data_IF_025629138923
#
_entry.id   IF_025629138923
#
_cell.length_a   1.000
_cell.length_b   1.000
_cell.length_c   1.000
_cell.angle_alpha   90.00
_cell.angle_beta   90.00
_cell.angle_gamma   90.00
#
_symmetry.space_group_name_H-M   'P 1'
#
loop_
_entity.id
_entity.type
_entity.pdbx_description
1 polymer ?
#
# COMPACT_ATOMS: atom_id res chain seq x y z
N UNK A 1 8.61 -18.41 -0.40
CA UNK A 1 7.55 -19.36 -1.13
C UNK A 1 7.18 -20.40 -0.47
N UNK A 2 5.44 -20.36 -0.18
CA UNK A 2 4.97 -21.25 0.79
C UNK A 2 4.13 -22.80 -0.74
N UNK A 3 5.20 -23.79 -0.29
CA UNK A 3 4.81 -24.96 -1.24
C UNK A 3 3.99 -25.84 -0.82
N UNK A 4 3.09 -26.08 0.34
CA UNK A 4 1.91 -27.21 0.91
C UNK A 4 1.07 -26.64 0.57
N UNK A 5 0.23 -27.60 0.69
CA UNK A 5 -1.45 -27.34 0.81
C UNK A 5 -1.24 -26.70 2.21
N UNK A 6 -2.19 -25.42 2.17
CA UNK A 6 -3.09 -25.11 3.59
C UNK A 6 -4.66 -24.44 2.87
N UNK A 7 -4.96 -24.43 3.87
CA UNK A 7 -6.04 -23.95 4.19
C UNK A 7 -6.39 -22.53 4.85
N UNK A 8 -5.35 -21.89 4.93
CA UNK A 8 -5.01 -20.85 6.40
C UNK A 8 -3.59 -20.57 6.61
N UNK A 9 -3.30 -19.38 6.01
CA UNK A 9 -1.50 -18.87 6.38
C UNK A 9 -2.01 -17.91 7.36
N UNK A 10 -1.10 -17.58 8.86
CA UNK A 10 -1.23 -16.36 9.29
C UNK A 10 -0.07 -16.01 9.17
N UNK A 11 -0.04 -14.40 8.95
CA UNK A 11 1.76 -13.92 9.35
C UNK A 11 1.23 -12.79 10.32
N UNK A 12 2.40 -12.88 11.39
CA UNK A 12 2.60 -11.95 12.29
C UNK A 12 4.02 -11.38 12.38
N UNK A 13 3.74 -10.14 12.22
CA UNK A 13 5.05 -9.02 12.16
C UNK A 13 4.85 -8.25 13.39
N UNK A 14 6.02 -8.34 14.06
CA UNK A 14 6.28 -7.40 15.53
C UNK A 14 7.31 -6.78 15.24
N UNK A 15 7.00 -4.97 15.60
CA UNK A 15 8.36 -4.19 15.17
C UNK A 15 8.40 -3.36 16.31
N UNK A 16 9.64 -2.94 16.36
CA UNK A 16 9.50 -1.56 17.70
C UNK A 16 10.01 -0.83 16.74
N UNK A 17 9.80 0.55 17.03
CA UNK A 17 10.56 1.39 16.16
C UNK A 17 10.34 2.59 16.78
N UNK A 18 11.71 3.71 16.81
CA UNK A 18 11.46 4.93 17.05
C UNK A 18 11.08 5.92 16.19
N UNK A 19 9.78 6.72 16.53
CA UNK A 19 9.73 7.94 15.77
C UNK A 19 10.38 9.30 16.17
N UNK A 20 10.77 10.16 15.79
CA UNK A 20 11.12 11.43 15.44
C UNK A 20 10.17 12.49 14.70
N UNK A 21 9.60 13.76 15.43
CA UNK A 21 9.28 14.53 14.99
C UNK A 21 9.78 14.66 13.53
N UNK A 22 8.85 15.38 12.35
CA UNK A 22 9.09 15.41 11.24
C UNK A 22 9.80 16.90 11.32
N UNK A 23 10.84 16.81 10.16
CA UNK A 23 11.70 18.54 9.87
C UNK A 23 10.76 19.40 9.39
N UNK A 24 11.14 20.80 9.79
CA UNK A 24 10.69 21.85 9.98
C UNK A 24 9.21 21.94 9.39
N UNK A 25 8.50 22.53 10.21
CA UNK A 25 6.82 22.56 9.86
C UNK A 25 6.98 23.32 8.09
N UNK A 26 5.56 22.92 7.95
CA UNK A 26 5.21 23.71 6.61
C UNK A 26 5.35 25.26 6.31
N UNK A 27 5.06 25.93 7.89
CA UNK A 27 5.02 27.36 8.26
C UNK A 27 6.73 28.22 7.68
N UNK A 28 7.00 27.54 8.79
CA UNK A 28 9.14 27.74 8.91
C UNK A 28 9.68 27.28 7.72
N UNK A 29 8.78 26.45 6.33
CA UNK A 29 9.50 26.56 5.34
C UNK A 29 10.04 27.72 4.28
N UNK A 30 11.29 27.62 3.83
CA UNK A 30 11.73 29.42 2.95
C UNK A 30 11.97 28.54 2.09
N UNK A 31 11.92 27.52 1.35
CA UNK A 31 11.96 27.04 -0.30
C UNK A 31 10.84 27.78 -0.98
N UNK A 32 11.73 27.80 -2.34
CA UNK A 32 10.83 28.63 -3.30
C UNK A 32 10.33 27.17 -4.26
N UNK A 33 9.21 27.91 -4.90
CA UNK A 33 8.37 26.37 -6.16
C UNK A 33 9.86 25.65 -6.65
N UNK A 34 9.70 24.21 -6.74
CA UNK A 34 10.96 23.44 -7.55
C UNK A 34 11.27 24.22 -9.20
N UNK A 35 12.35 24.32 -9.19
CA UNK A 35 13.10 25.34 -10.32
C UNK A 35 12.29 23.77 -11.25
N UNK A 36 12.27 24.43 -13.04
CA UNK A 36 11.80 23.54 -14.16
C UNK A 36 12.66 22.37 -14.16
N UNK A 37 13.98 22.24 -13.59
CA UNK A 37 14.80 21.65 -13.96
C UNK A 37 14.89 20.46 -12.66
N UNK A 38 14.39 19.30 -12.93
CA UNK A 38 14.15 18.05 -11.68
C UNK A 38 15.20 17.72 -11.98
N UNK A 39 16.05 16.82 -10.91
CA UNK A 39 17.44 16.56 -10.74
C UNK A 39 17.18 14.92 -10.99
N UNK A 40 17.53 14.04 -11.84
CA UNK A 40 17.47 12.55 -12.48
C UNK A 40 16.67 11.82 -11.31
N UNK A 41 17.84 11.75 -10.03
CA UNK A 41 16.68 11.02 -8.96
C UNK A 41 15.04 10.94 -8.58
N UNK A 42 15.11 12.52 -8.83
CA UNK A 42 13.68 12.96 -8.22
C UNK A 42 12.79 12.52 -9.92
N UNK A 43 12.95 12.54 -10.86
CA UNK A 43 11.79 12.01 -12.19
C UNK A 43 11.14 11.36 -12.22
N UNK A 44 11.11 10.26 -11.22
CA UNK A 44 9.56 9.16 -11.26
C UNK A 44 8.67 9.79 -10.32
N UNK A 45 9.27 10.13 -9.35
CA UNK A 45 8.49 10.98 -8.14
C UNK A 45 7.65 12.12 -8.71
N UNK A 46 7.46 12.30 -10.24
CA UNK A 46 6.72 13.49 -10.58
C UNK A 46 6.00 12.80 -11.87
N UNK A 47 6.17 10.94 -11.92
CA UNK A 47 5.31 10.57 -13.05
C UNK A 47 3.75 10.32 -12.98
N UNK A 48 2.65 9.97 -13.75
CA UNK A 48 1.67 10.24 -13.65
C UNK A 48 1.46 8.78 -14.45
N UNK A 49 1.20 7.68 -12.98
CA UNK A 49 1.04 6.37 -13.84
C UNK A 49 0.35 5.32 -12.56
N UNK A 50 -0.02 4.20 -12.56
CA UNK A 50 -1.19 3.71 -12.05
C UNK A 50 -2.49 4.52 -11.25
N UNK A 51 -2.70 4.32 -9.77
CA UNK A 51 -3.89 5.28 -9.62
C UNK A 51 -3.60 6.44 -9.88
N UNK A 52 -2.93 6.99 -10.05
CA UNK A 52 -2.38 8.39 -10.25
C UNK A 52 -2.43 9.11 -11.96
N UNK A 53 -3.39 9.99 -12.17
CA UNK A 53 -4.04 9.66 -13.55
C UNK A 53 -3.79 11.04 -13.77
N UNK A 54 -2.92 11.51 -15.07
CA UNK A 54 -3.19 13.22 -15.66
C UNK A 54 -4.26 13.24 -16.61
N UNK A 55 -5.31 13.37 -15.81
CA UNK A 55 -6.83 13.76 -16.35
C UNK A 55 -7.17 15.06 -16.60
N UNK A 56 -8.30 15.40 -17.58
CA UNK A 56 -9.12 16.57 -17.17
C UNK A 56 -9.57 16.78 -15.60
N UNK A 57 -10.05 15.66 -15.42
CA UNK A 57 -10.79 16.32 -14.06
C UNK A 57 -9.44 16.34 -13.16
N UNK A 58 -8.32 15.59 -13.25
CA UNK A 58 -7.41 16.29 -12.00
C UNK A 58 -7.12 18.20 -12.18
N UNK A 59 -6.97 18.01 -13.25
CA UNK A 59 -6.46 19.67 -13.80
C UNK A 59 -7.81 20.84 -13.46
N UNK A 60 -9.16 20.08 -13.65
CA UNK A 60 -10.26 21.45 -13.60
C UNK A 60 -10.04 21.26 -11.88
N UNK A 61 -10.28 20.33 -11.08
CA UNK A 61 -9.85 20.07 -9.29
C UNK A 61 -8.72 20.76 -9.15
N UNK A 62 -7.21 21.17 -9.89
CA UNK A 62 -6.07 21.78 -9.71
C UNK A 62 -6.59 22.74 -9.71
N UNK A 63 -7.14 23.59 -10.41
CA UNK A 63 -7.12 24.97 -11.17
C UNK A 63 -8.47 25.60 -9.91
N UNK A 64 -8.59 25.19 -9.27
CA UNK A 64 -9.48 25.46 -8.05
C UNK A 64 -8.53 25.51 -6.31
N UNK A 65 -7.45 25.09 -6.55
CA UNK A 65 -6.87 25.21 -5.27
C UNK A 65 -5.84 27.03 -5.66
N UNK A 66 -6.41 27.51 -4.47
CA UNK A 66 -5.89 28.74 -4.47
C UNK A 66 -4.31 29.01 -4.73
N UNK A 67 -4.29 30.08 -5.57
CA UNK A 67 -2.82 30.54 -6.08
C UNK A 67 -2.15 30.98 -4.41
N UNK A 68 -1.17 30.11 -4.14
CA UNK A 68 -0.17 30.81 -2.61
C UNK A 68 0.31 32.19 -3.54
N UNK A 69 -0.14 33.33 -2.59
CA UNK A 69 0.17 34.61 -2.62
C UNK A 69 1.62 34.62 -2.63
N UNK A 70 2.69 33.99 -1.73
CA UNK A 70 3.74 33.37 -1.91
C UNK A 70 4.73 32.19 -2.63
N UNK A 71 5.19 31.65 -3.80
CA UNK A 71 5.71 31.19 -4.22
C UNK A 71 6.40 29.66 -3.18
N UNK A 72 6.26 30.01 -1.81
CA UNK A 72 6.66 29.71 -1.19
C UNK A 72 6.32 27.55 -1.01
N UNK A 73 7.20 26.85 -1.32
CA UNK A 73 6.58 25.28 -0.93
C UNK A 73 5.46 24.68 -0.22
N UNK A 74 5.93 25.15 1.30
CA UNK A 74 4.97 24.84 2.12
C UNK A 74 3.46 25.43 1.95
N UNK A 75 3.46 26.71 1.72
CA UNK A 75 2.16 27.76 1.42
C UNK A 75 1.33 26.41 0.45
N UNK A 76 1.99 26.22 -1.14
CA UNK A 76 1.78 25.19 -1.86
C UNK A 76 1.09 24.31 -1.54
N UNK A 77 1.77 23.15 -1.04
CA UNK A 77 1.33 22.32 0.02
C UNK A 77 0.39 22.60 0.85
N UNK A 78 0.65 23.31 1.71
CA UNK A 78 -0.83 23.90 2.61
C UNK A 78 -2.61 23.86 2.15
N UNK A 79 -2.48 24.34 0.34
CA UNK A 79 -3.12 25.01 -0.09
C UNK A 79 -3.97 23.92 -0.42
N UNK A 80 -2.88 22.78 -0.94
CA UNK A 80 -3.41 21.93 -1.84
C UNK A 80 -4.16 20.63 -0.99
N UNK A 81 -3.94 20.56 0.60
CA UNK A 81 -4.06 19.52 1.30
C UNK A 81 -5.74 20.81 1.83
N UNK A 82 -5.87 21.61 1.75
CA UNK A 82 -6.99 22.58 2.34
C UNK A 82 -8.20 22.38 1.58
N UNK A 83 -7.86 22.81 0.03
CA UNK A 83 -8.83 22.58 -1.03
C UNK A 83 -9.31 21.09 -0.94
N UNK A 84 -8.26 20.04 -0.95
CA UNK A 84 -9.06 18.32 -0.76
C UNK A 84 -9.83 18.75 0.53
N UNK A 85 -9.63 19.09 1.40
CA UNK A 85 -10.01 18.70 3.00
C UNK A 85 -11.61 19.38 2.52
N UNK A 86 -11.69 20.85 2.09
CA UNK A 86 -13.01 20.97 1.53
C UNK A 86 -13.89 20.64 0.77
N UNK A 87 -13.38 19.62 -0.56
CA UNK A 87 -14.72 19.66 -1.42
C UNK A 87 -14.24 17.83 -1.47
N UNK A 88 -13.84 17.20 -0.31
CA UNK A 88 -13.79 15.62 -0.55
C UNK A 88 -14.02 15.20 0.73
N UNK A 89 -14.76 13.76 1.04
CA UNK A 89 -15.05 13.63 2.24
C UNK A 89 -14.27 12.11 2.51
N UNK A 90 -14.01 12.29 3.34
CA UNK A 90 -13.89 10.78 3.94
C UNK A 90 -14.88 9.52 4.57
N UNK A 91 -14.71 8.47 3.42
CA UNK A 91 -15.61 7.45 3.77
C UNK A 91 -15.15 6.26 3.57
N UNK A 92 -15.26 5.09 4.17
CA UNK A 92 -14.98 3.86 3.96
C UNK A 92 -15.50 2.93 2.93
N UNK A 93 -15.19 2.36 2.49
CA UNK A 93 -16.39 1.25 1.57
C UNK A 93 -16.62 1.82 0.12
N UNK A 94 -16.44 3.05 -0.24
CA UNK A 94 -17.11 3.38 -1.46
C UNK A 94 -16.06 3.92 -2.73
N UNK A 95 -14.98 3.53 -2.12
CA UNK A 95 -13.64 3.51 -3.28
C UNK A 95 -13.04 1.82 -3.16
N UNK A 96 -11.77 1.73 -4.00
CA UNK A 96 -11.78 0.48 -4.19
C UNK A 96 -9.97 0.42 -4.03
N UNK A 97 -8.98 -0.78 -3.85
CA UNK A 97 -7.72 -0.40 -3.62
C UNK A 97 -7.31 -0.16 -5.06
N UNK A 98 -8.23 -0.29 -6.34
CA UNK A 98 -7.29 0.06 -7.38
C UNK A 98 -8.43 1.37 -7.90
N UNK A 99 -9.09 2.17 -7.18
CA UNK A 99 -9.38 3.29 -7.38
C UNK A 99 -8.16 4.06 -8.08
N UNK A 100 -8.76 5.12 -8.70
CA UNK A 100 -8.16 6.01 -9.62
C UNK A 100 -8.46 7.35 -9.04
N UNK A 101 -7.72 8.66 -9.31
CA UNK A 101 -7.69 10.00 -9.03
C UNK A 101 -9.35 10.43 -9.30
N UNK A 102 -9.40 9.69 -10.83
CA UNK A 102 -11.20 10.32 -10.94
C UNK A 102 -11.62 9.87 -10.81
N UNK A 103 -12.13 8.35 -10.33
CA UNK A 103 -12.87 7.67 -9.86
C UNK A 103 -13.11 8.46 -8.45
N UNK A 104 -12.15 8.59 -7.62
CA UNK A 104 -12.47 9.34 -6.46
C UNK A 104 -12.75 10.74 -6.40
N UNK A 105 -12.68 11.58 -7.55
CA UNK A 105 -13.08 12.98 -8.34
C UNK A 105 -14.83 12.73 -8.26
N UNK A 106 -14.84 11.67 -9.29
CA UNK A 106 -16.71 11.62 -9.74
C UNK A 106 -16.84 10.88 -8.42
N UNK A 107 -16.21 10.20 -6.90
CA UNK A 107 -17.62 9.70 -6.15
C UNK A 107 -17.43 11.02 -5.13
N UNK A 108 -16.45 11.76 -5.02
CA UNK A 108 -16.75 13.11 -3.96
C UNK A 108 -15.72 12.17 -2.48
N UNK A 109 -15.63 10.66 -2.66
CA UNK A 109 -15.33 10.53 -0.96
C UNK A 109 -14.57 9.40 -0.98
N UNK A 110 -13.81 9.04 -0.13
CA UNK A 110 -12.90 7.72 -0.12
C UNK A 110 -12.25 7.48 1.19
N UNK A 111 -11.33 7.17 1.11
CA UNK A 111 -9.94 7.05 2.23
C UNK A 111 -8.31 7.54 1.90
N UNK A 112 -7.69 7.31 3.07
CA UNK A 112 -6.58 8.13 3.22
C UNK A 112 -5.69 7.39 1.83
N UNK A 113 -5.81 5.70 1.01
CA UNK A 113 -5.16 5.93 -0.23
C UNK A 113 -5.46 7.14 -1.22
N UNK A 114 -7.10 7.12 -1.28
CA UNK A 114 -7.41 8.22 -2.05
C UNK A 114 -7.27 9.30 -2.21
N UNK A 115 -7.18 10.18 -1.28
CA UNK A 115 -6.48 11.33 -0.46
C UNK A 115 -5.35 11.15 -0.76
N UNK A 116 -4.28 10.82 -0.56
CA UNK A 116 -3.11 10.47 -0.94
C UNK A 116 -2.76 10.47 -2.28
N UNK A 117 -3.15 9.94 -3.27
CA UNK A 117 -3.00 9.71 -4.27
C UNK A 117 -3.57 11.38 -5.39
N UNK A 118 -4.87 11.36 -4.68
CA UNK A 118 -4.93 13.17 -5.24
C UNK A 118 -4.08 14.24 -5.10
N UNK A 119 -3.69 14.02 -3.51
CA UNK A 119 -2.36 14.92 -2.92
C UNK A 119 -1.09 15.03 -3.93
N UNK A 120 -0.43 13.59 -4.12
CA UNK A 120 0.29 13.68 -5.02
C UNK A 120 0.36 14.09 -6.70
N UNK A 121 -1.45 13.76 -7.08
CA UNK A 121 -1.57 14.25 -8.76
C UNK A 121 -1.63 16.19 -8.62
N UNK A 122 -1.94 16.25 -7.60
CA UNK A 122 -1.82 18.05 -7.60
C UNK A 122 -0.50 18.60 -7.79
N UNK A 123 0.39 18.33 -6.64
CA UNK A 123 1.71 18.53 -6.16
C UNK A 123 2.57 18.00 -7.78
N UNK A 124 2.37 16.67 -8.50
CA UNK A 124 3.07 16.52 -9.51
C UNK A 124 2.49 17.64 -10.54
N UNK A 125 1.55 18.03 -11.11
CA UNK A 125 1.29 18.67 -12.00
C UNK A 125 1.60 20.15 -11.58
N UNK A 126 2.20 20.62 -10.63
CA UNK A 126 2.82 21.69 -10.11
C UNK A 126 4.44 21.59 -10.13
N UNK A 127 4.80 20.16 -10.57
CA UNK A 127 6.38 19.81 -10.92
C UNK A 127 6.93 19.98 -9.73
N UNK A 128 6.00 19.56 -8.39
CA UNK A 128 6.57 18.96 -6.93
C UNK A 128 7.04 17.95 -7.12
N UNK A 129 8.06 17.15 -6.54
CA UNK A 129 8.14 15.67 -6.58
C UNK A 129 7.72 15.38 -5.38
N UNK A 130 6.99 14.14 -5.31
CA UNK A 130 5.91 13.81 -4.50
C UNK A 130 5.74 11.75 -4.34
N UNK A 131 5.90 11.75 -3.41
CA UNK A 131 5.95 10.40 -2.96
C UNK A 131 4.90 9.73 -2.32
N UNK A 132 4.04 8.84 -2.48
CA UNK A 132 3.81 7.68 -1.80
C UNK A 132 3.85 7.11 -0.29
N UNK A 133 3.68 7.30 0.72
CA UNK A 133 3.88 6.67 1.86
C UNK A 133 2.92 5.64 2.24
N UNK A 134 3.58 4.36 2.65
CA UNK A 134 2.57 3.36 3.58
C UNK A 134 2.94 3.32 4.97
N UNK A 135 1.71 3.16 6.05
CA UNK A 135 2.33 2.84 6.97
C UNK A 135 1.15 2.42 7.91
N UNK A 136 1.65 3.05 9.55
CA UNK A 136 0.42 3.18 10.37
C UNK A 136 0.76 4.32 11.07
N UNK A 137 -0.57 4.81 11.47
CA UNK A 137 -0.64 5.89 12.51
C UNK A 137 -1.56 5.24 14.18
N UNK A 138 -1.02 5.53 14.85
CA UNK A 138 -1.14 5.08 16.20
C UNK A 138 -2.19 6.37 16.63
N UNK A 139 -3.55 5.73 16.80
CA UNK A 139 -4.43 6.48 17.67
C UNK A 139 -4.86 6.00 18.65
N UNK A 140 -4.20 6.77 19.89
CA UNK A 140 -4.57 6.31 21.27
C UNK A 140 -5.08 5.52 21.96
N UNK A 141 -5.06 4.92 23.22
CA UNK A 141 -6.16 4.44 23.46
C UNK A 141 -7.08 4.48 23.76
N UNK A 142 -7.49 5.98 23.59
CA UNK A 142 -8.45 6.31 24.46
C UNK A 142 -10.41 6.69 22.71
N UNK A 143 -9.45 6.50 21.71
CA UNK A 143 -10.35 6.60 20.29
C UNK A 143 -11.08 5.38 20.22
N UNK A 144 -10.91 4.40 20.72
CA UNK A 144 -11.31 2.58 20.96
C UNK A 144 -11.03 2.06 19.33
N UNK A 145 -10.62 2.51 18.93
CA UNK A 145 -10.04 1.84 17.35
C UNK A 145 -8.74 1.60 17.09
N UNK A 146 -8.68 0.07 17.15
CA UNK A 146 -7.19 -0.57 16.70
C UNK A 146 -6.54 0.40 15.45
N UNK A 147 -5.42 0.55 15.77
CA UNK A 147 -4.33 1.10 14.88
C UNK A 147 -4.68 1.09 13.26
N UNK A 148 -4.52 1.35 12.29
CA UNK A 148 -5.00 1.55 11.21
C UNK A 148 -3.86 1.37 10.02
N UNK A 149 -3.99 0.44 9.12
CA UNK A 149 -2.95 0.75 8.16
C UNK A 149 -3.05 2.51 7.62
N UNK A 150 -2.15 3.37 7.31
CA UNK A 150 -2.37 4.66 6.65
C UNK A 150 -1.46 5.10 5.82
N UNK A 151 -1.79 5.98 4.68
CA UNK A 151 -1.45 6.75 3.82
C UNK A 151 -1.10 8.28 3.58
N UNK A 152 -0.21 8.11 3.58
CA UNK A 152 0.08 10.40 3.32
C UNK A 152 1.04 10.03 2.45
N UNK A 153 1.37 11.86 2.03
CA UNK A 153 2.96 11.93 1.09
C UNK A 153 3.82 12.15 1.68
N UNK A 154 5.08 11.81 0.94
CA UNK A 154 6.14 12.99 1.24
C UNK A 154 6.34 13.65 -0.10
N UNK A 155 6.66 15.46 0.21
CA UNK A 155 7.05 15.83 -1.02
C UNK A 155 8.62 16.34 -1.10
N UNK A 156 9.42 16.89 -2.18
CA UNK A 156 10.76 16.90 -1.69
C UNK A 156 10.91 18.84 -1.62
N UNK A 157 11.31 19.12 -0.70
CA UNK A 157 12.20 20.22 -0.41
C UNK A 157 13.62 20.72 -0.85
N UNK A 158 14.26 21.25 -1.19
CA UNK A 158 15.49 21.36 -1.76
C UNK A 158 16.92 21.45 -0.15
N UNK A 159 16.24 22.26 0.57
CA UNK A 159 16.65 22.56 1.92
C UNK A 159 16.88 21.43 2.75
N UNK A 160 15.54 20.54 2.41
CA UNK A 160 14.99 19.74 4.00
C UNK A 160 15.10 18.23 3.10
N UNK A 161 15.32 18.28 2.22
CA UNK A 161 14.72 16.28 1.80
C UNK A 161 13.20 16.37 1.33
N UNK A 162 13.00 15.09 1.76
CA UNK A 162 11.61 14.47 2.06
C UNK A 162 10.86 14.94 2.87
N UNK A 163 9.65 15.66 2.71
CA UNK A 163 9.02 16.59 3.98
C UNK A 163 7.43 15.55 4.11
N UNK A 164 7.16 15.18 5.21
CA UNK A 164 5.80 14.49 5.35
C UNK A 164 4.62 14.85 5.68
N UNK A 165 3.60 14.99 4.78
CA UNK A 165 2.20 15.65 4.99
C UNK A 165 1.02 14.69 4.76
N UNK A 166 0.10 14.75 5.81
CA UNK A 166 -1.19 14.17 4.99
C UNK A 166 -2.04 15.05 4.96
N UNK A 167 -2.83 14.69 4.01
CA UNK A 167 -3.51 14.95 3.11
C UNK A 167 -5.28 14.71 3.99
N UNK A 168 -5.48 13.55 4.11
CA UNK A 168 -6.69 12.93 5.37
C UNK A 168 -7.06 13.99 6.21
N UNK A 169 -5.97 14.12 7.16
CA UNK A 169 -6.05 14.73 8.50
C UNK A 169 -6.02 16.35 7.88
N UNK A 170 -5.54 16.82 6.86
CA UNK A 170 -4.94 18.39 6.46
C UNK A 170 -3.48 18.88 7.53
N UNK A 171 -2.62 17.72 7.77
CA UNK A 171 -1.56 17.71 8.80
C UNK A 171 -0.25 17.65 8.56
N UNK A 172 0.99 18.53 9.50
CA UNK A 172 1.83 17.90 9.12
C UNK A 172 1.98 16.59 10.12
N UNK A 173 2.85 15.47 9.64
CA UNK A 173 3.08 14.14 10.38
C UNK A 173 3.77 14.40 11.81
N UNK A 174 4.00 13.73 12.50
CA UNK A 174 4.21 13.91 13.62
C UNK A 174 4.90 12.35 14.22
N UNK A 175 5.05 12.23 15.20
CA UNK A 175 5.52 11.12 16.03
C UNK A 175 4.77 10.06 16.04
N UNK A 176 3.51 9.75 15.80
CA UNK A 176 2.69 9.17 15.92
C UNK A 176 2.28 8.29 14.49
N UNK A 177 3.31 8.11 13.31
CA UNK A 177 3.33 7.83 12.09
C UNK A 177 4.16 7.22 11.94
N UNK A 178 4.23 5.63 11.67
CA UNK A 178 4.90 4.62 11.54
C UNK A 178 5.47 4.58 9.64
N UNK A 179 6.33 4.90 9.32
CA UNK A 179 6.52 4.59 7.86
C UNK A 179 6.84 2.83 7.79
N UNK A 180 6.37 2.09 7.08
CA UNK A 180 6.49 0.96 6.61
C UNK A 180 7.05 1.02 4.66
N UNK A 181 6.95 1.66 3.78
CA UNK A 181 7.54 1.88 2.98
C UNK A 181 7.21 2.96 1.95
N UNK A 182 7.73 3.50 0.96
CA UNK A 182 7.39 4.33 -0.01
C UNK A 182 7.53 3.82 -1.75
N UNK A 183 6.99 4.51 -2.25
CA UNK A 183 6.82 4.41 -3.82
C UNK A 183 6.58 5.38 -4.45
N UNK A 184 6.06 5.37 -5.73
CA UNK A 184 5.61 6.22 -6.42
C UNK A 184 3.98 6.59 -6.13
N UNK A 185 3.35 4.87 -5.97
CA UNK A 185 1.73 5.26 -5.76
C UNK A 185 1.43 4.12 -4.33
N UNK A 186 0.57 3.89 -4.42
CA UNK A 186 0.09 2.55 -3.81
C UNK A 186 0.22 1.05 -4.51
N UNK A 187 0.35 0.57 -5.37
CA UNK A 187 0.76 -0.56 -5.95
C UNK A 187 2.81 -0.94 -6.13
N UNK A 188 3.26 0.17 -5.99
CA UNK A 188 4.74 0.23 -5.33
C UNK A 188 4.72 -0.34 -3.81
N UNK A 189 4.17 -0.15 -3.13
CA UNK A 189 3.66 -0.45 -1.75
C UNK A 189 2.75 -0.95 -0.90
N UNK A 190 2.07 -2.14 -1.84
CA UNK A 190 0.79 -2.09 -0.85
C UNK A 190 1.27 -3.42 0.71
N UNK A 191 0.51 -2.61 1.62
CA UNK A 191 0.47 -3.33 2.53
C UNK A 191 0.41 -5.26 2.50
N UNK A 192 0.04 -6.01 1.99
CA UNK A 192 -0.16 -6.69 1.60
C UNK A 192 -0.26 -7.28 0.03
N UNK A 193 0.65 -7.90 -0.36
CA UNK A 193 0.75 -8.37 -1.89
C UNK A 193 1.01 -10.05 -1.75
N UNK A 194 0.51 -10.79 -2.17
CA UNK A 194 0.86 -11.79 -2.67
C UNK A 194 0.10 -12.70 -3.95
N UNK A 195 0.71 -14.05 -4.25
CA UNK A 195 0.30 -14.63 -5.66
C UNK A 195 0.41 -16.02 -5.19
N UNK A 196 -1.27 -16.69 -5.44
CA UNK A 196 -1.38 -17.82 -5.57
C UNK A 196 -1.69 -18.77 -6.77
N UNK A 197 -1.46 -19.99 -6.55
CA UNK A 197 -1.88 -21.35 -7.89
C UNK A 197 -3.09 -21.59 -7.19
N UNK A 198 -4.26 -21.66 -7.59
CA UNK A 198 -5.46 -22.79 -7.49
C UNK A 198 -6.57 -22.09 -7.60
N UNK A 199 -7.65 -23.24 -7.32
CA UNK A 199 -9.08 -22.59 -7.65
C UNK A 199 -9.95 -21.90 -6.17
N UNK A 200 -8.96 -21.38 -4.92
CA UNK A 200 -9.52 -21.35 -4.00
C UNK A 200 -9.94 -19.83 -3.90
N UNK A 201 -10.92 -19.74 -2.92
CA UNK A 201 -11.27 -18.42 -2.79
C UNK A 201 -10.21 -18.04 -1.91
N UNK A 202 -10.13 -16.58 -1.69
CA UNK A 202 -9.08 -15.73 -0.82
C UNK A 202 -10.16 -14.83 0.10
N UNK A 203 -10.23 -14.92 1.30
CA UNK A 203 -10.83 -14.18 2.26
C UNK A 203 -9.36 -13.61 3.04
N UNK A 204 -8.68 -12.54 2.99
CA UNK A 204 -8.35 -11.89 3.98
C UNK A 204 -8.78 -10.85 5.14
N UNK A 205 -7.82 -11.34 6.07
CA UNK A 205 -7.91 -10.46 7.20
C UNK A 205 -6.65 -9.73 8.05
N UNK A 206 -6.59 -8.64 7.98
CA UNK A 206 -6.02 -7.65 8.53
C UNK A 206 -6.10 -7.03 9.81
N UNK A 207 -5.09 -7.12 10.97
CA UNK A 207 -5.58 -6.34 12.27
C UNK A 207 -3.74 -5.96 12.09
N UNK A 208 -4.20 -4.65 12.61
CA UNK A 208 -3.08 -3.80 13.09
C UNK A 208 -3.05 -3.33 14.42
N UNK A 209 -2.23 -3.33 15.34
CA UNK A 209 -2.13 -2.85 16.96
C UNK A 209 -1.15 -1.83 16.82
N UNK A 210 -0.82 -0.71 17.76
CA UNK A 210 0.49 -0.04 17.91
C UNK A 210 0.02 0.23 19.05
N UNK A 211 1.05 0.25 20.14
CA UNK A 211 1.35 0.42 21.28
C UNK A 211 2.34 1.68 21.57
N UNK A 212 2.38 2.33 22.52
CA UNK A 212 3.36 3.14 23.67
C UNK A 212 4.34 1.96 24.50
N UNK A 213 5.75 1.71 23.68
CA UNK A 213 7.06 0.92 24.63
C UNK A 213 7.78 1.83 24.97
N UNK A 214 8.33 1.37 26.54
CA UNK A 214 9.34 1.63 27.01
C UNK A 214 10.59 1.19 26.46
N UNK A 215 11.40 1.75 26.64
CA UNK A 215 12.68 0.98 26.01
C UNK A 215 13.44 -0.17 26.94
N UNK A 216 13.01 -0.51 27.82
CA UNK A 216 12.83 -1.72 28.10
C UNK A 216 12.02 -3.10 27.72
N UNK A 217 11.04 -2.80 27.02
CA UNK A 217 9.92 -3.77 26.53
C UNK A 217 10.62 -3.71 25.34
N UNK A 218 10.87 -2.91 24.65
CA UNK A 218 12.04 -3.15 23.31
C UNK A 218 12.91 -3.95 23.43
N UNK A 219 13.46 -3.97 24.72
CA UNK A 219 14.72 -5.02 24.92
C UNK A 219 13.97 -6.27 25.27
N UNK A 220 13.22 -6.73 25.90
CA UNK A 220 12.47 -8.28 26.19
C UNK A 220 11.28 -8.46 24.47
N UNK A 221 11.20 -7.50 24.08
CA UNK A 221 10.70 -7.63 22.65
C UNK A 221 11.35 -8.40 21.33
N UNK A 222 13.00 -8.24 21.65
CA UNK A 222 14.42 -8.48 21.01
C UNK A 222 14.61 -9.87 21.30
N UNK A 223 14.62 -10.07 22.45
CA UNK A 223 14.65 -11.71 23.71
C UNK A 223 13.65 -12.35 22.95
N UNK A 224 12.15 -12.20 22.73
CA UNK A 224 11.15 -12.74 22.60
C UNK A 224 11.63 -13.04 21.08
N UNK A 225 11.84 -12.17 20.14
CA UNK A 225 12.32 -12.51 19.38
C UNK A 225 13.22 -13.65 18.59
N UNK A 226 13.97 -13.17 19.22
CA UNK A 226 15.52 -14.54 19.17
C UNK A 226 15.02 -16.26 19.44
N UNK A 227 14.18 -16.37 20.25
CA UNK A 227 13.63 -17.62 20.72
C UNK A 227 12.58 -17.92 20.05
N UNK A 228 11.98 -17.27 18.95
CA UNK A 228 11.39 -17.82 17.91
C UNK A 228 12.07 -19.10 17.03
N UNK A 229 11.38 -20.07 17.31
CA UNK A 229 11.65 -21.57 16.75
C UNK A 229 11.16 -21.35 15.29
N UNK A 230 11.84 -20.56 13.98
CA UNK A 230 11.78 -20.81 12.83
C UNK A 230 11.31 -22.48 12.31
N UNK A 231 10.29 -22.80 12.58
CA UNK A 231 9.78 -24.22 12.30
C UNK A 231 10.37 -24.34 10.53
N UNK A 232 11.79 -25.20 10.91
CA UNK A 232 12.67 -25.53 9.63
C UNK A 232 11.52 -26.85 8.98
N UNK A 233 11.00 -26.37 7.90
CA UNK A 233 9.59 -27.50 7.41
C UNK A 233 10.46 -28.44 6.86
N UNK A 234 10.55 -30.05 7.31
CA UNK A 234 11.08 -30.78 7.04
C UNK A 234 10.60 -31.04 5.89
N UNK A 235 11.66 -31.24 4.81
CA UNK A 235 10.67 -32.36 3.50
C UNK A 235 9.76 -32.97 3.61
N UNK A 236 8.73 -32.80 3.43
CA UNK A 236 7.71 -34.15 3.28
C UNK A 236 8.06 -34.76 2.48
N UNK A 237 8.62 -36.23 3.06
CA UNK A 237 8.96 -37.31 2.40
C UNK A 237 8.21 -37.34 0.98
N UNK A 238 8.38 -37.72 -0.31
CA UNK A 238 7.84 -37.86 -1.77
C UNK A 238 6.34 -38.54 -1.42
N UNK A 239 5.43 -38.54 -0.79
CA UNK A 239 4.16 -38.95 -0.45
C UNK A 239 3.07 -38.44 -1.41
N UNK A 240 3.65 -37.15 -2.30
CA UNK A 240 3.03 -36.94 -3.01
C UNK A 240 3.11 -36.79 -4.55
N UNK A 241 4.15 -37.05 -4.87
CA UNK A 241 4.48 -36.73 -6.39
C UNK A 241 3.94 -38.60 -6.70
N UNK A 242 3.76 -39.57 -5.39
CA UNK A 242 3.60 -41.57 -5.56
C UNK A 242 2.07 -40.91 -5.60
N UNK A 243 1.63 -39.91 -5.32
CA UNK A 243 -0.39 -39.98 -5.15
C UNK A 243 -0.66 -39.29 -6.95
N UNK A 244 -0.10 -38.72 -7.37
CA UNK A 244 -0.11 -38.04 -8.21
C UNK A 244 0.20 -38.71 -9.72
N UNK A 245 1.36 -39.38 -9.25
CA UNK A 245 1.79 -40.52 -10.45
C UNK A 245 0.82 -41.72 -10.02
N UNK A 246 0.78 -42.16 -9.17
CA UNK A 246 -0.08 -43.42 -8.67
C UNK A 246 -2.10 -43.07 -10.01
N UNK A 247 -2.30 -41.45 -9.21
CA UNK A 247 -3.75 -41.72 -9.73
C UNK A 247 -3.75 -40.81 -11.64
N UNK A 248 -2.30 -40.40 -12.28
CA UNK A 248 -1.94 -40.67 -13.57
C UNK A 248 -2.12 -42.08 -14.31
N UNK A 249 -1.47 -42.87 -13.39
CA UNK A 249 -1.69 -44.41 -13.70
C UNK A 249 -3.06 -44.46 -13.86
N UNK A 250 -3.64 -44.52 -12.89
CA UNK A 250 -5.67 -45.22 -12.77
C UNK A 250 -6.16 -44.22 -13.76
N UNK A 251 -5.86 -43.31 -14.08
CA UNK A 251 -6.51 -42.65 -15.45
C UNK A 251 -6.01 -43.22 -16.64
N UNK A 252 -4.68 -43.64 -16.91
CA UNK A 252 -3.91 -43.67 -18.03
C UNK A 252 -4.34 -44.99 -18.54
N UNK A 253 -4.84 -46.20 -17.57
CA UNK A 253 -4.90 -47.46 -17.13
C UNK A 253 -6.72 -47.71 -17.48
N UNK A 254 -7.42 -46.48 -17.68
CA UNK A 254 -8.81 -46.30 -17.15
C UNK A 254 -8.51 -46.24 -18.69
N UNK A 255 -8.42 -45.28 -19.38
CA UNK A 255 -8.32 -44.75 -20.48
C UNK A 255 -8.07 -45.83 -21.78
N UNK A 256 -7.33 -47.16 -21.31
CA UNK A 256 -6.68 -48.09 -21.96
C UNK A 256 -7.86 -49.00 -22.19
N UNK A 257 -8.74 -49.48 -21.31
CA UNK A 257 -9.65 -49.99 -20.98
C UNK A 257 -10.46 -49.51 -21.85
N UNK A 258 -10.96 -48.20 -21.70
CA UNK A 258 -12.35 -47.80 -22.40
C UNK A 258 -12.13 -47.93 -23.88
N UNK A 259 -10.51 -47.83 -24.85
CA UNK A 259 -10.06 -47.89 -26.23
C UNK A 259 -10.50 -49.27 -26.35
N UNK A 260 -9.82 -50.88 -25.71
CA UNK A 260 -10.38 -51.55 -25.97
C UNK A 260 -11.81 -52.39 -25.94
N UNK A 261 -12.43 -51.92 -25.24
CA UNK A 261 -13.48 -51.74 -24.70
C UNK A 261 -14.66 -50.92 -26.06
N UNK A 262 -14.01 -49.94 -27.02
CA UNK A 262 -14.58 -49.47 -28.06
C UNK A 262 -14.00 -50.33 -29.35
N UNK A 263 -12.81 -51.39 -29.24
CA UNK A 263 -12.24 -51.96 -30.36
C UNK A 263 -13.22 -53.25 -29.97
N UNK A 264 -13.53 -53.87 -29.62
CA UNK A 264 -14.27 -54.64 -29.13
C UNK A 264 -15.84 -55.00 -29.34
N UNK A 265 -16.83 -53.81 -29.91
CA UNK A 265 -18.03 -53.59 -30.38
C UNK A 265 -17.87 -53.91 -31.49
N UNK A 266 -18.30 -55.56 -31.86
CA UNK A 266 -18.67 -55.59 -33.06
C UNK A 266 -19.67 -55.09 -34.04
N UNK A 267 -19.00 -54.29 -35.49
CA UNK A 267 -19.78 -54.00 -36.45
C UNK A 267 -21.08 -54.23 -36.80
N UNK A 268 -22.17 -54.32 -36.15
CA UNK A 268 -23.42 -54.99 -36.56
C UNK A 268 -23.93 -53.87 -37.63
N UNK A 269 -23.68 -54.34 -38.83
CA UNK A 269 -24.81 -54.12 -40.35
C UNK A 269 -25.74 -54.52 -40.49
#
# INVERSE_FOLDING_TARGET
TIVHFHDRIEVVARSAVNTHPAAPGLAAMTDARPSPETPYPLLDFLAFDGPVRSSAALRRFSQGVPAAPTSRLGDIVAACGQHIREHLTYRKNVTRYDSTTDDFLDVGAGVCQDFTHLMLGLLRLRRIPCRYVSGYLHVGAQDGEAAQSHAWIEFHAPSAGWVPFDPTHNREVDERYVVVGHGRHYDDVPPNKGIYRGNAHEVLRTEVRTQESAPKDISALHEEMEQIDVPVYQEVPERRGDRLRKAAEEIAARERELDQQQEQEPQQQ
#
